data_IF_202250863189
#
_entry.id   IF_202250863189
#
_cell.length_a   1.000
_cell.length_b   1.000
_cell.length_c   1.000
_cell.angle_alpha   90.00
_cell.angle_beta   90.00
_cell.angle_gamma   90.00
#
_symmetry.space_group_name_H-M   'P 1'
#
loop_
_entity.id
_entity.type
_entity.pdbx_description
1 polymer ?
#
# COMPACT_ATOMS: atom_id res chain seq x y z
N UNK A 1 6.03 18.87 -2.04
CA UNK A 1 5.77 17.77 -2.62
C UNK A 1 6.74 16.28 -2.18
N UNK A 2 6.61 15.37 -1.51
CA UNK A 2 8.01 14.39 -1.36
C UNK A 2 8.25 13.92 -2.55
N UNK A 3 9.23 13.87 -2.92
CA UNK A 3 9.77 13.62 -4.43
C UNK A 3 9.57 12.24 -4.57
N UNK A 4 10.06 11.38 -3.31
CA UNK A 4 10.60 9.78 -3.45
C UNK A 4 8.64 9.14 -3.48
N UNK A 5 7.65 9.79 -2.53
CA UNK A 5 6.82 9.45 -2.71
C UNK A 5 5.87 9.77 -3.87
N UNK A 6 6.22 10.67 -4.55
CA UNK A 6 5.93 10.69 -6.27
C UNK A 6 6.44 9.84 -6.91
N UNK A 7 7.51 9.15 -7.11
CA UNK A 7 7.99 8.12 -8.14
C UNK A 7 8.01 7.11 -7.39
N UNK A 8 7.35 6.67 -6.18
CA UNK A 8 6.78 5.80 -5.90
C UNK A 8 5.38 5.53 -6.52
N UNK A 9 4.57 7.03 -6.36
CA UNK A 9 2.99 6.62 -7.02
C UNK A 9 3.31 6.43 -8.58
N UNK A 10 4.13 7.08 -9.40
CA UNK A 10 4.29 6.99 -10.80
C UNK A 10 4.79 5.57 -10.81
N UNK A 11 5.71 4.61 -10.21
CA UNK A 11 6.05 3.04 -10.51
C UNK A 11 4.74 2.34 -9.91
N UNK A 12 4.34 2.52 -9.49
CA UNK A 12 3.32 1.66 -8.70
C UNK A 12 2.01 1.78 -10.31
N UNK A 13 1.77 2.92 -10.77
CA UNK A 13 0.55 3.15 -11.78
C UNK A 13 1.54 2.40 -13.47
N UNK A 14 2.98 2.31 -13.17
CA UNK A 14 3.47 1.49 -14.65
C UNK A 14 3.39 -0.17 -14.25
N UNK A 15 2.99 -0.41 -12.91
CA UNK A 15 3.15 -1.84 -12.53
C UNK A 15 1.39 -2.06 -12.85
N UNK A 16 0.50 -1.50 -12.74
CA UNK A 16 -0.78 -1.37 -12.95
C UNK A 16 -0.51 -1.49 -14.67
N UNK A 17 -0.39 -0.82 -15.64
CA UNK A 17 -0.44 -1.05 -16.80
C UNK A 17 -0.04 -2.59 -17.44
N UNK A 18 1.14 -2.54 -16.61
CA UNK A 18 2.13 -3.96 -16.97
C UNK A 18 0.94 -4.99 -16.46
N UNK A 19 0.28 -5.15 -15.69
CA UNK A 19 -0.53 -6.07 -14.99
C UNK A 19 -1.90 -6.02 -16.03
N UNK A 20 -2.14 -5.02 -16.57
CA UNK A 20 -3.54 -5.03 -17.18
C UNK A 20 -3.31 -5.62 -18.70
N UNK A 21 -1.46 -5.77 -18.98
CA UNK A 21 -1.15 -6.35 -20.37
C UNK A 21 -0.94 -4.98 -21.36
N UNK A 22 -1.56 -3.87 -20.96
CA UNK A 22 -0.90 -2.77 -21.70
C UNK A 22 0.39 -2.24 -21.96
N UNK A 23 0.77 -2.94 -22.65
CA UNK A 23 2.61 -3.01 -22.91
C UNK A 23 2.92 -1.62 -23.81
N UNK A 24 1.88 -1.42 -24.69
CA UNK A 24 2.03 0.09 -25.43
C UNK A 24 2.15 1.34 -24.64
N UNK A 25 1.10 1.67 -23.82
CA UNK A 25 0.73 2.42 -22.89
C UNK A 25 2.03 2.48 -21.80
N UNK A 26 2.05 1.38 -20.89
CA UNK A 26 3.54 1.04 -20.35
C UNK A 26 4.39 1.39 -20.38
N UNK A 27 4.62 1.62 -21.93
CA UNK A 27 6.27 1.66 -22.01
C UNK A 27 6.11 3.49 -22.31
N UNK A 28 5.44 3.85 -23.17
CA UNK A 28 5.43 5.08 -23.83
C UNK A 28 5.22 6.23 -22.43
N UNK A 29 4.57 5.69 -21.53
CA UNK A 29 4.47 6.23 -19.51
C UNK A 29 5.41 5.83 -19.20
N UNK A 30 6.30 4.98 -18.93
CA UNK A 30 8.00 4.64 -18.59
C UNK A 30 9.30 5.81 -19.71
N UNK A 31 8.73 6.43 -20.61
CA UNK A 31 9.36 7.41 -21.72
C UNK A 31 8.98 8.51 -20.68
N UNK A 32 8.13 9.09 -20.93
CA UNK A 32 7.47 10.32 -20.48
C UNK A 32 7.85 10.56 -19.09
N UNK A 33 7.48 9.95 -18.47
CA UNK A 33 7.52 9.90 -16.97
C UNK A 33 8.28 9.86 -15.65
N UNK A 34 8.78 8.34 -15.95
CA UNK A 34 9.79 7.55 -15.30
C UNK A 34 11.46 8.09 -15.82
N UNK A 35 11.34 8.01 -16.84
CA UNK A 35 12.78 7.85 -17.70
C UNK A 35 13.66 9.56 -17.23
N UNK A 36 13.00 10.76 -17.24
CA UNK A 36 13.87 12.01 -16.73
C UNK A 36 14.17 12.16 -15.20
N UNK A 37 13.55 11.27 -14.45
CA UNK A 37 13.64 10.79 -12.83
C UNK A 37 14.56 10.13 -12.16
N UNK A 38 15.34 8.97 -13.26
CA UNK A 38 16.13 8.24 -13.59
C UNK A 38 17.15 9.01 -13.51
N UNK A 39 17.28 9.82 -14.47
CA UNK A 39 18.55 10.37 -15.32
C UNK A 39 18.95 11.42 -13.70
N UNK A 40 18.22 12.13 -12.94
CA UNK A 40 18.45 12.85 -11.55
C UNK A 40 18.88 11.66 -10.39
N UNK A 41 18.56 10.90 -10.51
CA UNK A 41 18.64 10.06 -9.36
C UNK A 41 18.83 8.55 -9.07
N UNK A 42 20.45 7.76 -9.40
CA UNK A 42 20.73 6.66 -9.90
C UNK A 42 19.85 5.67 -9.52
N UNK A 43 18.83 5.37 -7.62
CA UNK A 43 18.46 4.67 -7.13
C UNK A 43 16.87 4.40 -7.88
N UNK A 44 16.35 5.72 -7.98
CA UNK A 44 15.26 5.52 -9.03
C UNK A 44 15.42 4.49 -10.24
N UNK A 45 16.71 5.10 -10.72
CA UNK A 45 17.29 4.33 -12.33
C UNK A 45 16.69 2.32 -12.00
N UNK A 46 17.59 2.57 -11.12
CA UNK A 46 17.40 0.75 -10.83
C UNK A 46 15.82 0.46 -10.21
N UNK A 47 15.15 1.08 -9.87
CA UNK A 47 13.45 0.76 -9.64
C UNK A 47 12.89 0.43 -10.84
N UNK A 48 13.33 1.59 -11.84
CA UNK A 48 12.76 1.74 -13.03
C UNK A 48 13.09 0.76 -13.63
N UNK A 49 14.42 -0.16 -13.93
CA UNK A 49 14.62 -1.23 -15.00
C UNK A 49 14.41 -2.06 -14.03
N UNK A 50 14.01 -2.60 -12.83
CA UNK A 50 13.42 -3.76 -12.19
C UNK A 50 11.60 -3.19 -12.57
N UNK A 51 11.00 -2.45 -12.88
CA UNK A 51 9.75 -2.48 -13.10
C UNK A 51 9.69 -2.58 -14.86
N UNK A 52 10.67 -1.84 -15.81
CA UNK A 52 10.41 -2.22 -16.96
C UNK A 52 11.19 -3.57 -17.55
N UNK A 53 11.88 -4.33 -16.64
CA UNK A 53 12.14 -6.14 -16.85
C UNK A 53 10.74 -6.49 -16.83
N UNK A 54 9.98 -6.67 -16.16
CA UNK A 54 8.70 -6.95 -16.06
C UNK A 54 8.04 -7.15 -17.65
N UNK A 55 8.45 -5.93 -18.28
CA UNK A 55 7.86 -6.12 -19.96
C UNK A 55 8.42 -6.72 -20.71
N UNK A 56 9.92 -7.52 -20.39
CA UNK A 56 10.20 -7.90 -21.14
C UNK A 56 10.37 -9.52 -21.05
N UNK A 57 10.16 -9.72 -19.78
CA UNK A 57 9.82 -11.26 -19.43
C UNK A 57 8.62 -11.86 -20.06
N UNK A 58 8.79 -12.67 -20.58
CA UNK A 58 7.69 -13.50 -21.38
C UNK A 58 7.07 -14.56 -20.09
N UNK A 59 6.19 -13.58 -19.23
CA UNK A 59 5.36 -14.64 -18.43
C UNK A 59 6.26 -14.01 -16.88
N UNK A 60 5.47 -13.72 -16.02
CA UNK A 60 5.33 -13.48 -14.60
C UNK A 60 6.56 -14.40 -13.52
N UNK A 61 6.02 -15.46 -14.12
CA UNK A 61 6.90 -16.92 -13.03
C UNK A 61 8.06 -16.63 -13.53
N UNK A 62 8.93 -16.15 -14.73
CA UNK A 62 10.28 -16.48 -15.14
C UNK A 62 10.84 -14.77 -14.76
N UNK A 63 10.22 -14.05 -14.56
CA UNK A 63 10.68 -12.57 -13.49
C UNK A 63 11.48 -12.90 -12.54
N UNK A 64 12.52 -12.06 -12.08
CA UNK A 64 13.01 -12.16 -10.70
C UNK A 64 12.39 -10.99 -10.15
N UNK A 65 11.71 -10.01 -10.73
CA UNK A 65 10.83 -8.94 -9.62
C UNK A 65 9.55 -9.01 -9.95
N UNK A 66 8.72 -10.46 -10.12
CA UNK A 66 7.67 -10.96 -10.08
C UNK A 66 6.99 -10.10 -8.90
N UNK A 67 7.92 -10.07 -8.26
CA UNK A 67 7.30 -9.34 -6.35
C UNK A 67 6.95 -8.03 -6.85
N UNK A 68 7.15 -7.15 -7.52
CA UNK A 68 6.56 -5.90 -7.54
C UNK A 68 4.72 -6.11 -8.47
N UNK A 69 4.43 -7.42 -8.76
CA UNK A 69 3.14 -7.25 -9.08
C UNK A 69 2.78 -8.07 -8.14
N UNK A 70 2.73 -8.14 -6.97
CA UNK A 70 2.30 -8.64 -5.55
C UNK A 70 1.43 -7.53 -4.93
N UNK A 71 0.36 -8.19 -4.15
CA UNK A 71 -0.34 -7.11 -3.09
C UNK A 71 0.39 -6.52 -2.35
N UNK A 72 1.27 -6.91 -1.98
CA UNK A 72 2.38 -6.24 -0.84
C UNK A 72 2.90 -5.18 -1.34
N UNK A 73 3.47 -5.46 -2.78
CA UNK A 73 3.73 -3.86 -3.14
C UNK A 73 2.69 -2.67 -3.27
N UNK A 74 1.41 -3.06 -3.62
CA UNK A 74 0.29 -2.15 -3.38
C UNK A 74 0.23 -1.66 -2.01
N UNK A 75 0.31 -1.65 -0.63
CA UNK A 75 -0.34 -2.35 0.46
C UNK A 75 1.14 -1.34 1.01
N UNK A 76 2.60 -1.47 0.67
CA UNK A 76 3.57 -0.46 0.69
C UNK A 76 3.36 1.02 0.32
N UNK A 77 3.02 1.26 -1.48
CA UNK A 77 2.86 2.52 -1.82
C UNK A 77 1.42 2.76 -0.97
N UNK A 78 0.44 2.35 -1.09
CA UNK A 78 -0.63 2.90 0.37
C UNK A 78 -0.23 3.07 1.32
N UNK A 79 0.53 2.56 2.09
CA UNK A 79 0.68 3.01 3.64
C UNK A 79 1.84 3.98 3.37
N UNK A 80 3.05 4.42 2.52
CA UNK A 80 3.30 5.45 2.42
C UNK A 80 2.51 6.88 1.79
N UNK A 81 1.34 6.37 1.35
CA UNK A 81 0.83 7.79 0.81
C UNK A 81 0.07 8.00 2.30
N UNK A 82 -0.69 7.25 2.98
CA UNK A 82 -1.28 7.20 4.14
C UNK A 82 -0.47 8.07 4.92
N UNK A 83 0.84 7.80 5.23
CA UNK A 83 1.56 8.34 5.93
C UNK A 83 2.02 9.80 5.88
N UNK A 84 2.14 9.96 4.63
CA UNK A 84 2.54 11.50 4.08
C UNK A 84 1.04 11.97 3.82
N UNK A 85 -0.36 11.79 3.67
CA UNK A 85 -1.22 12.50 4.26
C UNK A 85 -2.06 13.07 5.47
N UNK A 86 -1.20 12.02 6.54
CA UNK A 86 -1.72 12.39 8.28
C UNK A 86 -0.24 12.94 8.31
N UNK A 87 0.87 13.42 7.82
CA UNK A 87 1.39 14.62 8.11
C UNK A 87 1.42 15.78 7.23
N UNK A 88 0.64 15.62 6.23
CA UNK A 88 0.20 16.88 5.50
C UNK A 88 -0.76 17.53 6.00
N UNK A 89 -1.78 16.68 7.34
CA UNK A 89 -2.80 17.12 7.99
C UNK A 89 -2.15 17.23 9.27
N UNK A 90 -0.90 17.68 9.73
CA UNK A 90 -0.51 18.09 11.14
C UNK A 90 -0.93 16.71 11.91
N UNK A 91 -1.12 15.52 11.59
CA UNK A 91 -1.69 14.34 12.65
C UNK A 91 -0.12 13.10 12.68
N UNK A 92 -0.04 13.10 13.36
CA UNK A 92 1.33 11.97 13.98
C UNK A 92 1.01 10.98 12.48
N UNK A 93 2.70 10.39 11.94
CA UNK A 93 2.91 9.84 10.87
C UNK A 93 2.09 8.13 10.93
N UNK A 94 1.38 7.58 12.05
CA UNK A 94 0.89 6.83 12.49
C UNK A 94 -0.89 6.94 12.81
N UNK A 95 -1.24 6.14 12.01
CA UNK A 95 -2.71 5.58 11.88
C UNK A 95 -3.17 5.62 13.60
N UNK A 96 -3.82 6.22 14.47
CA UNK A 96 -4.37 6.07 15.66
C UNK A 96 -5.30 4.88 15.84
N UNK A 97 -6.35 4.40 14.02
CA UNK A 97 -6.86 3.12 14.06
C UNK A 97 -6.41 1.86 14.72
N UNK A 98 -5.21 1.25 14.34
CA UNK A 98 -4.79 0.25 14.54
C UNK A 98 -4.19 0.05 16.26
N UNK A 99 -3.88 1.06 16.90
CA UNK A 99 -3.69 1.45 18.61
C UNK A 99 -5.33 1.24 19.20
N UNK A 100 -6.04 2.28 17.94
CA UNK A 100 -7.59 1.81 18.75
C UNK A 100 -8.13 0.47 19.17
N UNK A 101 -7.91 -0.18 17.40
CA UNK A 101 -8.45 -1.45 17.63
C UNK A 101 -8.53 -2.42 18.45
N UNK A 102 -6.73 -2.77 18.81
CA UNK A 102 -5.88 -3.46 19.74
C UNK A 102 -6.28 -3.05 21.63
N UNK A 103 -6.91 -1.15 21.48
CA UNK A 103 -7.11 -1.00 22.95
C UNK A 103 -8.55 -1.78 23.60
N UNK A 104 -9.15 -1.47 21.93
CA UNK A 104 -10.94 -2.03 21.88
C UNK A 104 -10.90 -3.59 22.69
N UNK A 105 -9.95 -4.41 21.45
CA UNK A 105 -9.97 -5.98 21.47
C UNK A 105 -9.19 -5.98 23.28
N UNK A 106 -8.39 -5.55 23.53
CA UNK A 106 -8.11 -5.28 24.85
C UNK A 106 -8.70 -5.66 26.09
N UNK A 107 -9.71 -4.41 25.88
CA UNK A 107 -10.52 -4.25 26.73
C UNK A 107 -11.94 -5.05 26.60
N UNK A 108 -12.22 -5.38 25.57
CA UNK A 108 -13.62 -6.61 25.46
C UNK A 108 -12.84 -7.94 26.19
N UNK A 109 -11.43 -8.53 25.78
CA UNK A 109 -11.04 -9.47 26.52
C UNK A 109 -11.08 -9.68 28.38
N UNK A 110 -10.55 -8.42 28.67
CA UNK A 110 -10.81 -7.76 30.39
C UNK A 110 -12.41 -8.08 30.68
N UNK A 111 -13.07 -7.15 30.37
CA UNK A 111 -14.34 -7.27 30.19
C UNK A 111 -15.35 -8.36 30.15
N UNK A 112 -14.47 -9.94 29.30
CA UNK A 112 -15.14 -11.04 28.83
C UNK A 112 -15.10 -12.40 31.08
N UNK A 113 -14.10 -11.40 31.48
CA UNK A 113 -13.80 -12.38 32.41
C UNK A 113 -14.58 -12.00 33.71
N UNK A 114 -15.28 -10.78 33.60
CA UNK A 114 -15.77 -9.70 34.85
C UNK A 114 -17.21 -9.48 34.50
N UNK A 115 -17.84 -9.07 33.72
CA UNK A 115 -18.98 -8.30 33.28
C UNK A 115 -19.33 -9.10 32.09
N UNK A 116 -20.92 -9.13 31.99
CA UNK A 116 -21.90 -9.41 30.68
C UNK A 116 -22.01 -7.61 30.33
N UNK A 117 -21.07 -6.99 28.80
CA UNK A 117 -21.05 -6.14 28.58
C UNK A 117 -21.61 -6.07 26.77
N UNK A 118 -21.89 -5.42 26.20
CA UNK A 118 -21.81 -5.42 24.60
C UNK A 118 -20.97 -5.16 24.09
N UNK A 119 -20.65 -5.97 23.05
CA UNK A 119 -19.17 -6.69 22.64
C UNK A 119 -19.41 -6.03 20.79
N UNK A 120 -18.58 -5.41 20.46
CA UNK A 120 -17.99 -5.78 18.84
C UNK A 120 -17.45 -6.61 18.72
N UNK A 121 -18.06 -7.22 17.92
CA UNK A 121 -17.38 -8.74 16.98
C UNK A 121 -16.96 -8.77 15.99
N UNK A 122 -18.01 -7.97 15.09
CA UNK A 122 -17.39 -7.64 13.70
C UNK A 122 -17.08 -6.00 13.87
N UNK A 123 -15.90 -5.99 13.74
CA UNK A 123 -15.35 -4.28 13.70
C UNK A 123 -15.47 -3.93 12.14
N UNK A 124 -15.92 -4.27 10.84
CA UNK A 124 -16.30 -4.07 9.63
C UNK A 124 -17.89 -2.99 9.66
N UNK A 125 -18.66 -3.66 10.66
CA UNK A 125 -19.65 -3.26 10.41
C UNK A 125 -20.32 -2.11 11.93
N UNK A 126 -19.22 -2.46 12.80
CA UNK A 126 -18.93 -1.90 14.20
C UNK A 126 -20.29 -2.46 14.87
N UNK A 127 -21.14 -3.29 14.51
CA UNK A 127 -22.46 -3.82 15.37
C UNK A 127 -22.09 -4.38 16.68
N UNK A 128 -22.63 -3.02 17.71
CA UNK A 128 -22.87 -3.66 18.93
C UNK A 128 -23.70 -4.92 19.28
N UNK A 129 -23.19 -5.96 19.95
CA UNK A 129 -24.01 -7.07 20.16
C UNK A 129 -24.25 -7.17 21.59
N UNK A 130 -25.11 -6.87 22.02
CA UNK A 130 -26.32 -7.31 23.33
C UNK A 130 -25.41 -8.49 23.97
N UNK A 131 -24.81 -8.85 25.55
CA UNK A 131 -24.35 -10.16 25.87
C UNK A 131 -25.35 -11.23 25.41
N UNK A 132 -25.40 -12.81 24.98
CA UNK A 132 -25.40 -13.12 25.10
C UNK A 132 -26.38 -13.81 26.52
N UNK A 133 -27.99 -13.92 27.06
CA UNK A 133 -28.38 -14.03 27.94
C UNK A 133 -28.12 -15.48 28.46
#
# INVERSE_FOLDING_TARGET
MNPQLYFHLQQQKLIELIREGKTNEALEFAQEELAPRGEENQTFLEEIEKTVALLIFKGVKNCPYRELLDVSQRLKTASEVNAAILASQSHGKDSKLPSLLKMLKWTQNHLDERAAYPAINDFTTAVVEDPSI
#
